data_IF_315719808952
#
_entry.id   IF_315719808952
#
_cell.length_a   1.000
_cell.length_b   1.000
_cell.length_c   1.000
_cell.angle_alpha   90.00
_cell.angle_beta   90.00
_cell.angle_gamma   90.00
#
_symmetry.space_group_name_H-M   'P 1'
#
loop_
_entity.id
_entity.type
_entity.pdbx_description
1 polymer ?
#
# COMPACT_ATOMS: atom_id res chain seq x y z
N UNK A 1 11.44 -1.69 0.81
CA UNK A 1 10.16 -1.56 1.28
C UNK A 1 9.08 -0.47 1.72
N UNK A 2 9.29 0.48 2.85
CA UNK A 2 9.01 1.08 3.73
C UNK A 2 9.17 2.58 2.40
N UNK A 3 10.03 2.75 2.06
CA UNK A 3 10.11 3.79 0.99
C UNK A 3 9.06 3.78 -0.11
N UNK A 4 9.04 2.59 -0.98
CA UNK A 4 8.43 2.58 -2.14
C UNK A 4 6.41 2.68 -1.30
N UNK A 5 6.68 1.83 -0.06
CA UNK A 5 5.19 1.62 0.50
C UNK A 5 4.74 3.46 0.73
N UNK A 6 5.44 4.42 1.30
CA UNK A 6 5.42 5.76 1.55
C UNK A 6 5.32 6.55 -0.09
N UNK A 7 5.95 6.45 -0.89
CA UNK A 7 5.85 7.01 -1.94
C UNK A 7 4.81 7.11 -2.57
N UNK A 8 4.26 5.50 -3.24
CA UNK A 8 3.20 5.12 -3.52
C UNK A 8 1.66 5.90 -2.33
N UNK A 9 1.90 5.59 -1.19
CA UNK A 9 0.73 5.81 -0.47
C UNK A 9 0.23 7.30 -0.10
N UNK A 10 1.55 7.64 0.19
CA UNK A 10 1.54 9.16 0.43
C UNK A 10 2.13 10.51 -0.71
N UNK A 11 3.36 10.20 -1.39
CA UNK A 11 3.75 11.46 -2.79
C UNK A 11 2.91 11.32 -3.91
N UNK A 12 2.30 9.58 -4.16
CA UNK A 12 1.49 10.10 -5.07
C UNK A 12 -0.19 10.30 -5.41
N UNK A 13 -0.49 10.76 -3.68
CA UNK A 13 -1.83 11.73 -3.43
C UNK A 13 -1.80 13.08 -2.88
N UNK A 14 -0.20 13.40 -2.45
CA UNK A 14 0.15 14.59 -2.29
C UNK A 14 -0.04 14.19 -0.47
N UNK A 15 -0.29 13.77 0.34
CA UNK A 15 -0.63 13.75 1.77
C UNK A 15 0.35 13.81 2.74
N UNK A 16 1.85 13.34 2.10
CA UNK A 16 2.80 13.79 2.96
C UNK A 16 4.02 13.73 1.66
N UNK A 17 4.29 15.10 1.25
CA UNK A 17 4.92 15.56 -0.46
C UNK A 17 6.27 15.21 0.23
N UNK A 18 6.85 15.19 1.27
CA UNK A 18 8.37 15.34 1.89
C UNK A 18 8.72 14.70 2.72
N UNK A 19 8.07 13.81 2.61
CA UNK A 19 8.27 12.45 3.80
C UNK A 19 9.74 11.90 4.46
N UNK A 20 10.48 12.29 3.24
CA UNK A 20 11.90 11.69 3.57
C UNK A 20 13.00 13.08 4.78
N UNK A 21 12.37 14.19 4.46
CA UNK A 21 13.15 15.44 5.03
C UNK A 21 12.41 16.05 5.86
N UNK A 22 11.09 15.83 6.07
CA UNK A 22 10.52 16.33 7.26
C UNK A 22 10.08 15.14 8.46
N UNK A 23 10.38 16.15 9.48
CA UNK A 23 10.45 15.30 11.20
C UNK A 23 9.12 14.41 11.20
N UNK A 24 7.67 14.79 10.96
CA UNK A 24 6.75 13.97 10.82
C UNK A 24 7.25 12.58 9.88
N UNK A 25 7.58 12.99 8.69
CA UNK A 25 7.74 12.21 7.71
C UNK A 25 8.82 10.74 8.17
N UNK A 26 10.07 11.60 8.67
CA UNK A 26 10.94 10.25 9.56
C UNK A 26 10.57 9.69 10.87
N UNK A 27 10.16 10.28 11.32
CA UNK A 27 9.87 9.53 12.80
C UNK A 27 8.53 9.02 12.66
N UNK A 28 7.36 9.15 12.23
CA UNK A 28 6.10 8.40 12.01
C UNK A 28 5.92 7.82 10.90
N UNK A 29 5.54 8.56 9.37
CA UNK A 29 5.54 8.07 8.85
C UNK A 29 6.33 6.75 7.94
N UNK A 30 7.46 7.03 7.92
CA UNK A 30 8.19 6.33 7.36
C UNK A 30 7.97 4.93 8.32
N UNK A 31 8.72 4.74 9.55
CA UNK A 31 8.43 3.75 10.53
C UNK A 31 7.03 3.17 10.38
N UNK A 32 6.00 4.04 10.63
CA UNK A 32 5.03 2.96 10.45
C UNK A 32 4.45 2.18 9.52
N UNK A 33 4.81 2.89 8.05
CA UNK A 33 4.85 2.14 6.90
C UNK A 33 5.31 0.74 6.43
N UNK A 34 7.00 1.19 7.10
CA UNK A 34 7.71 -0.27 6.96
C UNK A 34 7.63 -1.02 7.82
N UNK A 35 7.36 -0.75 9.14
CA UNK A 35 6.95 -1.70 10.02
C UNK A 35 5.68 -2.62 10.27
N UNK A 36 4.68 -1.88 8.96
CA UNK A 36 3.55 -2.35 8.60
C UNK A 36 3.73 -3.53 7.83
N UNK A 37 4.74 -2.77 6.38
CA UNK A 37 4.37 -3.80 5.39
C UNK A 37 5.83 -4.85 5.85
N UNK A 38 6.61 -4.85 6.57
CA UNK A 38 7.35 -5.98 6.87
C UNK A 38 6.59 -7.14 8.08
N UNK A 39 6.01 -6.45 9.27
CA UNK A 39 4.88 -7.38 9.70
C UNK A 39 3.87 -8.05 8.70
N UNK A 40 2.89 -7.29 7.92
CA UNK A 40 2.47 -8.18 7.37
C UNK A 40 2.83 -9.09 6.48
N UNK A 41 3.58 -8.67 5.86
CA UNK A 41 4.31 -9.31 4.68
C UNK A 41 5.21 -10.57 5.20
N UNK A 42 6.09 -10.35 6.39
CA UNK A 42 6.69 -11.73 7.18
C UNK A 42 5.80 -12.68 7.63
N UNK A 43 4.51 -12.08 8.00
CA UNK A 43 3.59 -12.89 8.64
C UNK A 43 2.85 -13.90 7.41
N UNK A 44 2.34 -13.31 5.74
CA UNK A 44 1.69 -14.00 4.64
C UNK A 44 2.50 -14.85 4.30
N UNK A 45 3.53 -13.85 4.39
CA UNK A 45 4.78 -14.87 3.00
C UNK A 45 5.53 -16.16 3.43
N UNK A 46 5.14 -16.56 5.18
CA UNK A 46 5.77 -17.28 6.14
C UNK A 46 6.09 -18.79 5.17
N UNK A 47 4.99 -19.95 5.29
CA UNK A 47 5.26 -20.86 4.58
C UNK A 47 3.69 -21.74 3.43
N UNK A 48 2.78 -20.37 3.20
CA UNK A 48 1.96 -20.90 2.41
C UNK A 48 2.02 -20.08 1.18
N UNK A 49 1.36 -20.26 0.31
CA UNK A 49 0.87 -19.40 -1.30
C UNK A 49 0.63 -18.20 -0.25
N UNK A 50 0.54 -16.90 -1.19
CA UNK A 50 -0.31 -15.67 -1.29
C UNK A 50 -1.23 -15.86 -2.28
N UNK A 51 -1.96 -15.22 -1.96
CA UNK A 51 -3.33 -14.88 -2.83
C UNK A 51 -3.52 -13.70 -3.02
N UNK A 52 -4.55 -12.97 -3.45
CA UNK A 52 -5.14 -11.73 -4.02
C UNK A 52 -5.98 -11.20 -2.47
N UNK A 53 -6.87 -12.21 -2.39
CA UNK A 53 -7.33 -12.13 -1.21
C UNK A 53 -6.48 -11.87 0.41
N UNK A 54 -5.40 -12.71 0.72
CA UNK A 54 -5.33 -12.96 1.41
C UNK A 54 -3.72 -11.51 1.63
N UNK A 55 -3.80 -10.82 0.04
CA UNK A 55 -2.92 -9.62 0.12
C UNK A 55 -3.89 -8.50 0.74
N UNK A 56 -5.19 -7.89 -0.12
CA UNK A 56 -6.47 -7.61 -0.03
C UNK A 56 -6.43 -7.45 1.78
N UNK A 57 -6.38 -8.46 2.31
CA UNK A 57 -7.03 -8.23 3.79
C UNK A 57 -5.71 -7.71 4.41
N UNK A 58 -4.25 -7.98 4.46
CA UNK A 58 -3.27 -7.88 4.97
C UNK A 58 -3.08 -6.22 4.88
N UNK A 59 -3.57 -5.71 3.33
CA UNK A 59 -3.64 -4.61 3.49
C UNK A 59 -4.85 -3.47 3.97
N UNK A 60 -5.69 -4.38 4.45
CA UNK A 60 -6.68 -3.42 4.89
C UNK A 60 -6.62 -3.04 6.57
N UNK A 61 -5.71 -4.34 7.07
CA UNK A 61 -5.46 -4.13 8.89
C UNK A 61 -4.04 -2.90 8.37
N UNK A 62 -3.34 -2.97 7.38
CA UNK A 62 -2.42 -1.74 7.47
C UNK A 62 -3.64 -0.36 7.25
N UNK A 63 -4.38 -0.37 6.06
CA UNK A 63 -5.53 1.01 6.10
C UNK A 63 -6.03 1.20 7.77
N UNK A 64 -6.12 0.21 8.30
CA UNK A 64 -6.99 0.41 9.84
C UNK A 64 -6.09 1.01 10.61
N UNK A 65 -4.68 1.03 10.82
CA UNK A 65 -3.58 1.70 11.39
C UNK A 65 -4.27 3.70 11.31
N UNK A 66 -5.28 4.18 10.42
CA UNK A 66 -5.48 5.26 10.12
C UNK A 66 -6.64 5.63 11.44
N UNK A 67 -7.41 4.58 12.01
CA UNK A 67 -7.61 5.25 13.57
C UNK A 67 -7.11 5.19 14.15
N UNK A 68 -6.23 4.09 14.59
CA UNK A 68 -5.68 4.32 16.23
C UNK A 68 -4.38 5.56 16.09
N UNK A 69 -3.58 5.62 15.07
CA UNK A 69 -2.72 6.63 15.00
C UNK A 69 -2.89 8.42 14.55
N UNK A 70 -3.08 8.26 13.29
CA UNK A 70 -3.72 9.64 12.79
C UNK A 70 -5.39 10.23 12.93
N UNK A 71 -6.22 9.00 13.32
CA UNK A 71 -7.27 9.22 14.30
C UNK A 71 -8.37 9.75 12.96
N UNK A 72 -8.35 9.70 11.87
CA UNK A 72 -8.78 9.95 10.47
C UNK A 72 -9.99 9.53 10.12
N UNK A 73 -9.98 8.56 10.98
CA UNK A 73 -11.84 7.90 10.88
C UNK A 73 -12.75 8.64 11.68
N UNK A 74 -12.28 9.12 12.81
CA UNK A 74 -12.89 9.86 13.76
C UNK A 74 -13.32 11.28 13.66
N UNK A 75 -11.64 12.17 13.00
CA UNK A 75 -11.68 13.17 13.14
C UNK A 75 -10.99 13.44 11.98
N UNK A 76 -11.05 13.49 10.43
CA UNK A 76 -10.30 14.04 9.23
C UNK A 76 -9.79 15.15 9.06
N UNK A 77 -8.45 14.88 9.18
CA UNK A 77 -7.81 16.19 8.52
C UNK A 77 -8.00 17.15 7.41
N UNK A 78 -8.90 17.20 6.82
CA UNK A 78 -9.10 17.68 5.27
C UNK A 78 -10.03 18.56 5.25
N UNK A 79 -10.68 19.33 6.21
CA UNK A 79 -11.75 20.01 6.20
C UNK A 79 -12.79 19.84 6.83
N UNK A 80 -13.71 19.05 7.48
CA UNK A 80 -14.61 19.24 8.55
C UNK A 80 -16.07 19.18 7.29
N UNK A 81 -15.93 18.86 6.32
CA UNK A 81 -16.78 18.79 5.66
C UNK A 81 -17.39 17.40 5.43
N UNK A 82 -16.82 16.50 6.34
CA UNK A 82 -16.76 14.55 5.83
C UNK A 82 -18.11 14.14 6.34
N UNK A 83 -19.00 13.15 5.49
CA UNK A 83 -19.65 12.71 5.77
C UNK A 83 -19.70 11.69 6.97
N UNK A 84 -20.01 11.94 7.93
CA UNK A 84 -20.08 10.92 9.45
C UNK A 84 -21.20 9.55 9.15
N UNK A 85 -21.01 8.74 9.83
CA UNK A 85 -21.90 7.75 9.67
C UNK A 85 -21.26 7.04 11.41
N UNK A 86 -22.20 6.98 12.26
CA UNK A 86 -22.12 6.82 13.61
C UNK A 86 -20.92 7.23 14.76
N UNK A 87 -20.51 8.33 13.61
CA UNK A 87 -19.11 8.85 14.26
C UNK A 87 -17.54 8.40 13.48
N UNK A 88 -18.01 7.78 12.44
CA UNK A 88 -16.84 7.33 11.88
C UNK A 88 -16.98 8.22 10.41
N UNK A 89 -16.18 8.91 10.08
CA UNK A 89 -15.74 9.17 7.97
C UNK A 89 -15.97 8.19 7.14
N UNK A 90 -17.32 8.04 6.87
CA UNK A 90 -17.87 6.08 6.52
C UNK A 90 -17.00 6.38 4.85
N UNK A 91 -16.49 7.56 4.07
CA UNK A 91 -16.27 7.52 2.85
C UNK A 91 -14.57 6.82 2.82
N UNK A 92 -13.67 8.07 4.10
CA UNK A 92 -12.49 7.64 4.01
C UNK A 92 -11.97 6.44 4.43
N UNK A 93 -13.02 6.17 5.01
CA UNK A 93 -12.76 4.99 5.93
C UNK A 93 -12.66 3.89 4.72
N UNK A 94 -13.85 3.94 4.22
CA UNK A 94 -14.09 3.18 2.99
C UNK A 94 -12.68 3.05 2.01
N UNK A 95 -12.78 4.18 1.86
CA UNK A 95 -11.18 4.66 0.79
C UNK A 95 -10.07 3.82 0.87
N UNK A 96 -9.17 4.43 2.42
CA UNK A 96 -8.14 4.11 3.01
C UNK A 96 -7.76 2.75 3.25
N UNK A 97 -9.51 2.30 3.73
CA UNK A 97 -9.21 0.95 4.16
C UNK A 97 -9.48 -0.33 3.46
N UNK A 98 -10.03 -0.30 1.93
CA UNK A 98 -10.50 -0.90 0.82
C UNK A 98 -10.02 -0.90 -0.53
N UNK A 99 -9.21 0.49 -0.19
CA UNK A 99 -8.86 0.73 -1.88
C UNK A 99 -6.86 1.39 -1.82
N UNK A 100 -6.79 2.47 -1.01
CA UNK A 100 -5.64 3.07 -1.10
C UNK A 100 -4.69 2.32 -0.54
N UNK A 101 -4.86 2.16 1.07
CA UNK A 101 -3.64 1.66 1.35
C UNK A 101 -3.45 0.01 1.07
N UNK A 102 -4.46 -0.74 1.21
CA UNK A 102 -4.04 -1.84 0.20
C UNK A 102 -3.04 -1.96 -0.87
N UNK A 103 -3.91 -1.27 -1.66
CA UNK A 103 -2.71 -1.46 -3.04
C UNK A 103 -1.64 -0.10 -3.19
N UNK A 104 -1.58 0.93 -3.00
CA UNK A 104 -0.63 2.03 -2.55
C UNK A 104 -0.03 1.57 -1.06
N UNK A 105 0.00 1.37 -0.16
CA UNK A 105 0.69 1.18 1.03
C UNK A 105 1.19 0.04 1.08
N UNK A 106 0.40 -1.47 0.45
CA UNK A 106 0.49 -2.62 0.67
C UNK A 106 1.42 -3.57 -0.39
N UNK A 107 0.46 -3.66 -1.63
CA UNK A 107 0.65 -5.02 -2.25
C UNK A 107 1.39 -4.07 -3.76
N UNK A 108 1.13 -3.08 -4.34
CA UNK A 108 2.17 -2.17 -5.00
C UNK A 108 3.41 -2.17 -4.66
N UNK A 109 3.68 -1.53 -3.67
CA UNK A 109 5.26 -1.67 -2.83
C UNK A 109 5.88 -2.97 -2.62
N UNK A 110 5.03 -3.97 -2.48
CA UNK A 110 5.19 -4.98 -2.41
C UNK A 110 6.27 -6.18 -3.99
N UNK A 111 4.79 -5.66 -4.31
CA UNK A 111 5.53 -5.98 -6.45
C UNK A 111 6.10 -5.35 -6.86
N UNK A 112 6.31 -4.27 -6.76
CA UNK A 112 8.00 -3.00 -6.95
C UNK A 112 8.56 -3.64 -6.33
N UNK A 113 8.61 -3.82 -5.09
CA UNK A 113 9.63 -4.43 -4.46
C UNK A 113 10.41 -5.77 -4.77
N UNK A 114 9.15 -6.90 -5.08
CA UNK A 114 9.94 -8.20 -5.64
C UNK A 114 10.01 -7.77 -7.05
N UNK A 115 9.38 -7.43 -8.29
CA UNK A 115 9.79 -7.05 -9.30
C UNK A 115 11.31 -6.54 -9.76
N UNK A 116 11.64 -5.61 -8.36
CA UNK A 116 13.18 -4.39 -8.68
C UNK A 116 14.28 -5.29 -7.92
N UNK A 117 13.76 -6.16 -6.92
CA UNK A 117 14.86 -7.10 -6.13
C UNK A 117 15.06 -7.89 -5.76
N UNK A 118 14.07 -8.73 -5.86
CA UNK A 118 13.94 -10.22 -6.08
C UNK A 118 14.16 -10.84 -6.57
N UNK A 119 14.30 -12.49 -7.25
CA UNK A 119 14.08 -13.35 -8.57
C UNK A 119 12.54 -14.09 -8.24
N UNK A 120 11.35 -13.46 -7.45
CA UNK A 120 10.46 -13.75 -7.62
C UNK A 120 9.53 -13.17 -8.14
N UNK A 121 8.23 -13.47 -8.59
CA UNK A 121 7.15 -13.22 -9.06
C UNK A 121 5.74 -13.17 -8.25
N UNK A 122 5.69 -13.39 -6.83
CA UNK A 122 5.10 -14.29 -6.25
C UNK A 122 3.70 -13.19 -6.18
N UNK A 123 4.01 -12.09 -5.65
CA UNK A 123 2.40 -10.99 -5.69
C UNK A 123 2.04 -10.78 -7.20
N UNK A 124 2.79 -10.75 -8.17
CA UNK A 124 2.40 -10.46 -9.35
C UNK A 124 1.66 -11.34 -9.58
N UNK A 125 1.95 -12.64 -9.66
CA UNK A 125 1.20 -14.22 -10.00
C UNK A 125 0.10 -14.02 -8.87
N UNK A 126 -0.60 -13.13 -8.31
CA UNK A 126 -1.52 -13.15 -7.42
C UNK A 126 -2.93 -12.52 -7.98
N UNK A 127 -2.28 -11.81 -9.19
CA UNK A 127 -3.26 -10.50 -9.76
C UNK A 127 -4.28 -11.76 -10.95
N UNK A 128 -5.36 -10.93 -11.25
CA UNK A 128 -6.42 -11.38 -12.07
C UNK A 128 -5.28 -11.91 -13.50
N UNK A 129 -5.66 -12.93 -14.43
CA UNK A 129 -4.75 -13.15 -15.49
C UNK A 129 -5.00 -11.93 -16.42
N UNK A 130 -6.08 -11.15 -17.00
CA UNK A 130 -6.18 -10.19 -17.70
C UNK A 130 -4.61 -9.63 -17.60
N UNK A 131 -4.70 -8.94 -16.49
CA UNK A 131 -3.10 -8.09 -15.72
C UNK A 131 -1.64 -8.76 -15.67
N UNK A 132 -1.89 -10.08 -15.26
CA UNK A 132 -0.74 -10.94 -15.16
C UNK A 132 -0.29 -11.46 -16.74
N UNK A 133 -0.94 -11.65 -17.36
CA UNK A 133 -0.77 -11.71 -18.96
C UNK A 133 -0.26 -10.45 -19.91
N UNK A 134 -0.87 -9.13 -19.39
CA UNK A 134 -0.16 -7.94 -19.84
C UNK A 134 1.10 -7.54 -19.29
N UNK A 135 1.36 -7.81 -18.17
CA UNK A 135 2.77 -7.84 -17.14
C UNK A 135 3.76 -8.42 -17.60
N UNK A 136 3.29 -9.53 -18.39
CA UNK A 136 4.42 -10.49 -19.19
C UNK A 136 4.65 -9.98 -20.67
N UNK A 137 3.66 -9.24 -20.94
CA UNK A 137 3.98 -9.25 -22.66
C UNK A 137 5.06 -7.49 -22.16
N UNK A 138 6.08 -7.31 -23.11
CA UNK A 138 6.73 -6.34 -23.56
C UNK A 138 5.77 -4.78 -23.23
N UNK A 139 4.76 -4.92 -24.17
CA UNK A 139 4.23 -3.83 -24.81
C UNK A 139 2.55 -3.72 -23.49
N UNK A 140 2.35 -4.83 -23.14
CA UNK A 140 1.68 -4.68 -21.92
C UNK A 140 2.31 -4.33 -20.79
N UNK A 141 3.41 -4.28 -20.73
CA UNK A 141 4.16 -4.22 -19.42
C UNK A 141 4.22 -2.44 -19.28
N UNK A 142 4.67 -1.92 -20.48
CA UNK A 142 4.66 -0.19 -20.62
C UNK A 142 3.34 0.24 -20.75
N UNK A 143 2.31 -0.51 -21.36
CA UNK A 143 0.79 0.11 -20.80
C UNK A 143 0.89 0.51 -19.18
N UNK A 144 0.68 -0.64 -18.41
CA UNK A 144 0.58 -1.51 -17.31
C UNK A 144 1.20 -0.23 -16.35
N UNK A 145 2.30 0.08 -16.71
CA UNK A 145 3.09 1.10 -15.97
C UNK A 145 3.08 2.66 -16.15
N UNK A 146 2.37 2.85 -17.49
CA UNK A 146 1.96 4.00 -17.91
C UNK A 146 0.60 4.36 -17.28
N UNK A 147 -0.25 3.55 -17.36
CA UNK A 147 -1.60 3.67 -16.53
C UNK A 147 -1.67 4.02 -14.84
N UNK A 148 -0.56 3.18 -14.07
CA UNK A 148 -0.35 3.37 -13.21
C UNK A 148 0.24 4.87 -12.96
N UNK A 149 1.14 5.32 -13.73
CA UNK A 149 1.84 6.29 -13.44
C UNK A 149 1.23 7.77 -13.75
N UNK A 150 -0.23 7.18 -14.60
CA UNK A 150 -0.96 8.46 -15.02
C UNK A 150 -1.88 8.84 -14.00
N UNK A 151 -2.19 7.46 -13.28
CA UNK A 151 -3.51 7.67 -12.53
C UNK A 151 -2.21 8.16 -10.71
N UNK A 152 -1.16 7.58 -10.35
CA UNK A 152 -0.87 8.44 -9.42
C UNK A 152 -0.61 9.91 -9.89
N UNK A 153 -0.33 10.40 -11.09
CA UNK A 153 0.08 12.16 -10.84
C UNK A 153 -1.41 12.94 -11.13
N UNK A 154 -2.60 11.85 -11.36
CA UNK A 154 -3.67 12.27 -11.29
C UNK A 154 -4.08 12.79 -10.22
N UNK A 155 -3.90 11.76 -9.04
CA UNK A 155 -3.64 12.22 -7.43
C UNK A 155 -3.35 13.07 -7.36
N UNK A 156 -1.94 13.02 -7.51
CA UNK A 156 -0.99 14.60 -6.94
C UNK A 156 -1.22 15.85 -7.54
N UNK A 157 -2.17 16.08 -8.82
CA UNK A 157 -1.84 17.25 -9.41
C UNK A 157 -3.44 17.19 -9.08
N UNK A 158 -4.20 16.81 -8.74
CA UNK A 158 -5.84 17.19 -7.76
C UNK A 158 -5.37 17.47 -6.61
N UNK A 159 -4.42 17.18 -5.93
CA UNK A 159 -3.97 17.46 -4.27
C UNK A 159 -2.97 18.54 -4.01
N UNK A 160 -2.20 18.97 -5.14
CA UNK A 160 -0.85 19.75 -5.13
C UNK A 160 -1.35 21.11 -4.69
N UNK A 161 -0.19 21.61 -4.37
CA UNK A 161 -0.54 23.36 -4.26
C UNK A 161 0.01 24.09 -5.19
N UNK A 162 1.10 23.59 -5.87
CA UNK A 162 2.11 24.39 -6.87
C UNK A 162 2.73 23.03 -7.97
N UNK A 163 2.72 23.17 -9.37
CA UNK A 163 4.05 22.46 -9.95
C UNK A 163 5.06 22.44 -9.64
N UNK A 164 5.93 23.27 -8.95
CA UNK A 164 7.38 23.19 -8.34
C UNK A 164 7.04 22.38 -7.02
N UNK A 165 6.33 22.36 -6.47
CA UNK A 165 6.26 21.62 -5.12
C UNK A 165 6.32 20.24 -5.37
N UNK A 166 5.31 20.11 -6.42
CA UNK A 166 5.17 18.74 -7.19
C UNK A 166 6.39 17.77 -7.51
N UNK A 167 7.53 18.66 -8.71
CA UNK A 167 9.04 18.80 -8.97
C UNK A 167 9.73 18.20 -7.91
N UNK A 168 9.67 18.97 -6.59
CA UNK A 168 10.27 18.81 -5.70
C UNK A 168 10.58 17.67 -5.01
N UNK A 169 8.97 17.40 -4.38
CA UNK A 169 8.63 16.37 -3.83
C UNK A 169 8.82 14.94 -4.84
N UNK A 170 9.04 15.05 -6.14
CA UNK A 170 9.21 13.85 -6.92
C UNK A 170 10.64 13.59 -7.18
N UNK A 171 11.07 14.57 -7.23
CA UNK A 171 12.75 14.83 -6.78
C UNK A 171 13.16 13.79 -5.85
N UNK A 172 13.02 14.61 -4.55
CA UNK A 172 13.14 14.16 -3.66
C UNK A 172 12.83 12.26 -3.54
N UNK A 173 11.63 12.08 -3.37
CA UNK A 173 11.35 10.37 -3.66
C UNK A 173 12.18 9.95 -4.63
N UNK A 174 12.11 10.30 -5.81
CA UNK A 174 13.24 9.26 -6.40
C UNK A 174 14.38 9.42 -6.28
N UNK A 175 14.81 10.78 -5.70
CA UNK A 175 16.29 10.56 -4.94
C UNK A 175 16.78 9.41 -4.27
N UNK A 176 15.78 9.36 -3.21
CA UNK A 176 15.29 8.38 -2.13
C UNK A 176 15.57 6.75 -2.53
N UNK A 177 14.90 6.96 -3.39
CA UNK A 177 14.06 5.90 -3.98
C UNK A 177 15.92 5.09 -4.54
N UNK A 178 15.97 5.77 -5.53
CA UNK A 178 17.96 5.44 -5.97
C UNK A 178 18.85 5.23 -5.35
N UNK A 179 19.08 6.35 -4.07
CA UNK A 179 19.92 5.68 -3.23
C UNK A 179 19.88 4.14 -2.80
N UNK A 180 18.78 4.53 -2.38
CA UNK A 180 18.60 2.95 -1.75
C UNK A 180 19.03 1.76 -2.43
N UNK A 181 17.83 1.97 -3.60
CA UNK A 181 18.37 0.47 -4.72
C UNK A 181 19.95 0.63 -5.51
N UNK A 182 20.82 1.76 -5.37
CA UNK A 182 21.92 1.75 -5.68
C UNK A 182 22.52 1.15 -4.17
N UNK A 183 22.53 1.04 -3.23
CA UNK A 183 22.85 0.50 -1.87
C UNK A 183 22.63 -0.79 -1.76
N UNK A 184 21.63 -1.33 -2.10
CA UNK A 184 20.84 -2.78 -2.53
C UNK A 184 21.96 -3.53 -3.33
N UNK A 185 21.71 -2.33 -4.12
CA UNK A 185 23.20 -3.38 -5.69
C UNK A 185 24.40 -3.87 -5.02
N UNK A 186 24.97 -2.76 -4.42
CA UNK A 186 26.21 -2.62 -4.16
C UNK A 186 26.16 -3.98 -2.94
N UNK A 187 25.70 -4.06 -2.39
CA UNK A 187 25.26 -4.91 -1.01
C UNK A 187 25.28 -5.96 -1.10
N UNK A 188 24.09 -6.42 -2.24
CA UNK A 188 23.63 -7.94 -2.46
C UNK A 188 24.75 -8.43 -3.46
N UNK A 189 25.30 -7.66 -4.09
CA UNK A 189 26.69 -7.77 -5.03
C UNK A 189 25.73 -8.73 -6.11
N UNK A 190 24.49 -8.51 -6.36
CA UNK A 190 23.82 -9.08 -7.50
C UNK A 190 23.29 -10.39 -6.99
N UNK A 191 23.70 -10.89 -6.04
CA UNK A 191 22.92 -11.87 -5.38
C UNK A 191 21.39 -12.40 -5.47
N UNK A 192 20.67 -13.12 -5.91
CA UNK A 192 19.26 -13.24 -6.15
C UNK A 192 19.11 -13.73 -4.79
N UNK A 193 18.23 -13.01 -4.50
CA UNK A 193 17.26 -13.16 -3.42
C UNK A 193 15.70 -13.17 -3.52
N UNK A 194 15.24 -15.03 -2.94
CA UNK A 194 13.22 -14.69 -3.15
C UNK A 194 13.02 -13.27 -2.23
N UNK A 195 11.60 -12.71 -2.01
CA UNK A 195 11.11 -11.97 -1.40
C UNK A 195 11.10 -12.44 -0.06
N UNK A 196 10.88 -14.11 -0.15
CA UNK A 196 10.91 -14.87 1.28
C UNK A 196 11.92 -14.17 2.35
N UNK A 197 13.23 -14.85 1.95
CA UNK A 197 14.29 -14.47 2.30
C UNK A 197 14.76 -13.29 2.81
N UNK A 198 14.47 -12.13 1.94
CA UNK A 198 14.13 -10.58 2.41
C UNK A 198 13.52 -10.34 3.54
N UNK A 199 12.17 -10.85 4.01
CA UNK A 199 11.21 -10.49 5.22
C UNK A 199 11.65 -11.10 6.22
N UNK A 200 11.01 -10.26 6.86
CA UNK A 200 11.42 -10.84 8.61
C UNK A 200 10.99 -12.38 8.90
N UNK A 201 11.54 -13.21 9.67
CA UNK A 201 11.21 -14.63 9.82
C UNK A 201 11.34 -14.62 11.42
N UNK A 202 10.70 -15.58 12.27
CA UNK A 202 10.96 -16.03 13.80
C UNK A 202 10.87 -14.91 14.59
N UNK A 203 12.03 -14.69 15.21
CA UNK A 203 12.31 -13.68 15.90
C UNK A 203 12.59 -12.45 15.51
N UNK A 204 13.10 -11.99 14.53
CA UNK A 204 13.10 -10.79 13.98
C UNK A 204 11.49 -10.28 13.55
N UNK A 205 10.35 -11.51 12.91
CA UNK A 205 9.12 -10.64 13.09
C UNK A 205 8.60 -10.33 14.49
N UNK A 206 9.05 -11.12 15.33
CA UNK A 206 8.56 -10.79 16.99
C UNK A 206 9.16 -9.64 17.08
N UNK A 207 9.94 -9.41 16.91
CA UNK A 207 10.89 -7.39 17.02
C UNK A 207 10.26 -6.43 15.92
N UNK A 208 10.04 -6.86 14.96
CA UNK A 208 9.06 -6.04 14.06
C UNK A 208 7.72 -5.68 14.59
N UNK A 209 7.08 -6.56 14.98
CA UNK A 209 5.94 -6.78 15.95
C UNK A 209 5.73 -5.66 17.02
N UNK A 210 6.94 -6.44 18.07
CA UNK A 210 6.98 -5.13 19.38
C UNK A 210 7.54 -3.67 18.83
N UNK A 211 8.14 -3.33 18.13
CA UNK A 211 8.27 -2.33 17.86
C UNK A 211 6.94 -2.10 16.75
N UNK A 212 6.24 -2.48 16.28
CA UNK A 212 5.28 -1.80 15.79
C UNK A 212 3.97 -1.69 17.18
N UNK A 213 3.56 -2.70 17.83
CA UNK A 213 3.28 -2.28 18.98
C UNK A 213 3.14 -1.30 20.07
N UNK A 214 4.49 -0.91 20.16
CA UNK A 214 4.82 0.20 20.92
C UNK A 214 4.76 1.46 20.25
N UNK A 215 4.61 1.44 18.49
CA UNK A 215 4.52 2.57 18.01
C UNK A 215 3.22 2.83 18.00
N UNK A 216 2.19 1.92 18.55
CA UNK A 216 0.77 2.17 18.30
C UNK A 216 0.44 2.59 19.85
N UNK A 217 0.87 1.32 20.62
CA UNK A 217 0.78 2.10 22.10
C UNK A 217 1.63 3.75 22.51
N UNK A 218 2.49 4.66 21.18
CA UNK A 218 2.81 5.67 21.95
C UNK A 218 1.81 6.75 21.12
N UNK A 219 1.50 6.69 20.16
CA UNK A 219 0.60 7.36 18.71
C UNK A 219 -0.65 7.28 19.15
N UNK A 220 -1.63 6.65 20.17
CA UNK A 220 -2.29 6.46 20.85
C UNK A 220 -3.07 7.49 20.96
N UNK A 221 -1.99 7.99 22.91
CA UNK A 221 -2.32 8.76 23.50
C UNK A 221 -1.88 10.29 23.43
N UNK A 222 -0.42 10.15 22.25
CA UNK A 222 0.15 11.26 22.35
C UNK A 222 -0.14 11.99 21.13
N UNK A 223 -0.59 11.29 20.27
CA UNK A 223 -0.78 12.08 18.53
C UNK A 223 -2.23 12.19 18.44
N UNK A 224 -2.93 13.82 18.12
CA UNK A 224 -4.24 13.94 18.40
C UNK A 224 -5.28 13.40 19.43
N UNK A 225 -4.59 13.30 20.79
CA UNK A 225 -5.81 12.47 21.61
C UNK A 225 -7.41 13.27 21.63
N UNK A 226 -7.28 14.50 21.12
CA UNK A 226 -8.74 15.51 20.96
C UNK A 226 -9.35 14.76 19.76
N UNK A 227 -8.87 14.34 18.75
CA UNK A 227 -9.46 13.40 17.69
C UNK A 227 -10.24 11.91 18.38
N UNK A 228 -9.97 11.30 19.69
CA UNK A 228 -10.32 10.30 19.95
C UNK A 228 -12.19 10.60 20.30
N UNK A 229 -12.83 9.47 20.20
CA UNK A 229 -14.29 9.54 20.04
C UNK A 229 -14.61 9.66 21.76
N UNK A 230 -15.62 10.55 22.19
CA UNK A 230 -16.31 10.51 23.35
C UNK A 230 -17.20 9.29 23.90
N UNK A 231 -17.49 8.77 22.33
CA UNK A 231 -18.42 8.01 22.62
C UNK A 231 -18.14 6.27 22.26
N UNK A 232 -18.99 5.08 23.06
CA UNK A 232 -18.42 3.48 22.32
C UNK A 232 -18.39 3.26 20.84
N UNK A 233 -19.72 3.86 20.42
CA UNK A 233 -19.82 3.05 19.45
C UNK A 233 -18.97 3.56 17.92
N UNK A 234 -18.28 4.75 17.54
CA UNK A 234 -17.11 4.64 16.58
C UNK A 234 -15.96 3.31 17.09
N UNK A 235 -15.60 3.28 18.06
CA UNK A 235 -14.99 2.36 18.87
C UNK A 235 -15.18 0.76 18.12
N UNK A 236 -16.36 0.19 18.30
CA UNK A 236 -16.79 -0.88 18.15
C UNK A 236 -16.93 -0.86 16.46
N UNK A 237 -17.35 -0.15 16.10
CA UNK A 237 -17.17 0.05 14.19
C UNK A 237 -15.58 -0.31 13.62
N UNK A 238 -15.00 0.49 14.15
CA UNK A 238 -12.98 0.10 13.67
C UNK A 238 -12.75 -1.47 14.46
N UNK A 239 -13.21 -1.69 15.45
CA UNK A 239 -12.89 -2.85 16.26
C UNK A 239 -13.65 -4.31 15.41
N UNK A 240 -14.76 -3.81 14.97
CA UNK A 240 -15.81 -5.31 14.17
C UNK A 240 -14.69 -5.13 12.95
N UNK A 241 -14.54 -4.00 12.46
CA UNK A 241 -13.68 -3.92 11.02
C UNK A 241 -12.02 -4.84 10.99
N UNK A 242 -11.31 -4.81 12.56
CA UNK A 242 -10.60 -5.54 12.99
C UNK A 242 -10.45 -6.56 12.62
N UNK A 243 -11.62 -7.10 13.83
CA UNK A 243 -11.75 -8.40 14.14
C UNK A 243 -12.44 -9.29 12.88
N UNK A 244 -13.46 -8.64 11.54
CA UNK A 244 -13.66 -9.04 10.38
C UNK A 244 -12.45 -9.89 9.62
N UNK A 245 -11.41 -8.49 9.42
CA UNK A 245 -10.03 -8.81 8.44
C UNK A 245 -8.98 -9.65 9.12
N UNK A 246 -8.99 -9.89 10.57
CA UNK A 246 -7.86 -10.69 10.91
C UNK A 246 -8.64 -11.64 11.01
N UNK A 247 -9.83 -11.97 11.42
CA UNK A 247 -10.96 -13.53 11.08
C UNK A 247 -10.27 -14.11 9.71
N UNK A 248 -11.11 -13.30 9.00
CA UNK A 248 -10.75 -13.75 7.61
C UNK A 248 -9.54 -13.81 7.21
N UNK A 249 -8.58 -13.19 7.44
CA UNK A 249 -7.13 -13.31 7.40
C UNK A 249 -6.18 -14.69 7.52
N UNK A 250 -6.78 -15.32 8.96
CA UNK A 250 -6.66 -16.70 9.38
C UNK A 250 -7.23 -17.71 9.08
N UNK A 251 -8.30 -17.22 8.29
CA UNK A 251 -9.13 -18.37 7.89
C UNK A 251 -8.54 -18.84 6.49
N UNK A 252 -8.28 -17.35 5.53
CA UNK A 252 -7.77 -17.67 4.21
C UNK A 252 -6.40 -18.44 4.17
N UNK A 253 -5.28 -17.73 5.20
CA UNK A 253 -4.09 -18.46 5.30
C UNK A 253 -3.99 -19.66 5.60
N UNK A 254 -4.92 -19.91 6.86
CA UNK A 254 -4.99 -21.11 7.05
C UNK A 254 -5.61 -22.16 5.88
N UNK A 255 -6.01 -21.54 4.98
CA UNK A 255 -6.37 -22.70 3.96
C UNK A 255 -5.77 -22.80 2.80
N UNK A 256 -4.34 -22.02 2.59
CA UNK A 256 -3.91 -21.38 1.61
C UNK A 256 -2.50 -22.35 1.58
N UNK A 257 -2.90 -22.94 0.43
CA UNK A 257 -1.49 -24.42 -0.23
C UNK A 257 -0.10 -24.08 0.24
N UNK A 258 0.69 -25.10 0.43
CA UNK A 258 1.79 -25.15 0.94
C UNK A 258 2.43 -24.23 0.04
N UNK A 259 3.46 -23.53 -0.11
CA UNK A 259 4.24 -22.54 -0.88
C UNK A 259 5.11 -23.70 -1.49
N UNK A 260 5.25 -23.95 -2.83
CA UNK A 260 5.94 -24.61 -3.71
C UNK A 260 6.74 -23.62 -4.27
N UNK A 261 7.64 -23.96 -3.92
CA UNK A 261 9.45 -23.27 -4.54
C UNK A 261 8.62 -23.01 -6.27
N UNK A 262 9.18 -21.80 -6.73
CA UNK A 262 8.69 -21.52 -7.93
C UNK A 262 10.25 -21.47 -8.72
N UNK A 263 10.06 -21.96 -9.82
CA UNK A 263 11.41 -21.85 -10.43
C UNK A 263 11.69 -20.78 -11.06
N UNK A 264 12.78 -20.51 -10.29
CA UNK A 264 13.97 -19.26 -10.94
C UNK A 264 13.60 -18.59 -11.61
N UNK A 265 12.85 -17.32 -11.73
CA UNK A 265 12.65 -16.51 -12.57
C UNK A 265 13.70 -16.21 -13.73
N UNK A 266 13.70 -15.92 -15.19
CA UNK A 266 15.07 -15.32 -15.79
C UNK A 266 15.51 -14.09 -14.98
N UNK A 267 16.92 -14.16 -15.28
CA UNK A 267 17.73 -12.72 -14.61
C UNK A 267 16.58 -11.74 -15.04
N UNK A 268 15.96 -10.50 -14.79
CA UNK A 268 15.10 -9.27 -15.01
C UNK A 268 16.52 -8.46 -14.37
N UNK A 269 16.50 -7.78 -15.73
CA UNK A 269 17.85 -6.48 -15.48
C UNK A 269 17.19 -5.56 -14.93
N UNK A 270 17.75 -5.08 -14.28
CA UNK A 270 17.01 -3.73 -13.50
C UNK A 270 16.14 -2.80 -14.71
N UNK A 271 15.15 -2.61 -14.84
CA UNK A 271 14.74 -1.90 -15.82
C UNK A 271 14.63 0.24 -16.19
N UNK A 272 15.65 0.64 -16.03
CA UNK A 272 15.70 1.82 -15.80
C UNK A 272 14.66 2.33 -16.70
N UNK A 273 14.62 1.88 -17.63
CA UNK A 273 13.14 2.62 -18.72
C UNK A 273 12.02 2.59 -17.93
N UNK A 274 11.90 1.62 -17.39
CA UNK A 274 10.71 1.33 -16.71
C UNK A 274 10.19 2.61 -15.45
N UNK A 275 11.22 2.57 -14.92
CA UNK A 275 11.22 4.09 -13.83
C UNK A 275 11.39 5.60 -14.79
N UNK A 276 11.91 5.57 -15.60
CA UNK A 276 11.96 7.07 -16.47
C UNK A 276 10.75 7.33 -16.72
N UNK A 277 10.17 6.10 -17.91
CA UNK A 277 8.91 6.19 -18.70
C UNK A 277 7.74 6.31 -17.11
N UNK A 278 7.72 5.74 -15.77
CA UNK A 278 6.58 5.77 -15.02
C UNK A 278 7.04 7.57 -14.57
N UNK A 279 8.28 7.79 -14.50
CA UNK A 279 8.04 9.50 -13.43
C UNK A 279 7.70 10.56 -15.00
N UNK A 280 8.28 10.32 -15.83
CA UNK A 280 7.64 11.17 -17.24
C UNK A 280 6.66 11.00 -17.09
N UNK A 281 5.61 10.01 -17.23
CA UNK A 281 4.07 9.64 -17.39
C UNK A 281 3.64 10.55 -16.11
N UNK A 282 4.19 10.55 -14.86
CA UNK A 282 3.54 10.67 -13.47
C UNK A 282 3.91 12.54 -13.59
N UNK A 283 4.84 12.92 -13.62
CA UNK A 283 4.89 14.07 -13.73
C UNK A 283 4.15 15.17 -14.85
N UNK A 284 3.93 14.56 -16.08
CA UNK A 284 3.38 14.95 -17.36
C UNK A 284 1.65 14.85 -16.60
N UNK A 285 1.17 14.12 -16.14
CA UNK A 285 0.03 14.14 -15.73
C UNK A 285 -0.41 15.03 -14.87
N UNK A 286 0.67 14.93 -13.41
CA UNK A 286 0.42 15.64 -12.55
C UNK A 286 0.37 17.31 -12.55
N UNK A 287 1.07 17.62 -13.61
CA UNK A 287 1.28 19.13 -14.25
C UNK A 287 0.12 19.30 -14.86
N UNK A 288 -0.40 18.29 -15.88
CA UNK A 288 -1.51 18.37 -16.52
C UNK A 288 -3.09 18.65 -15.04
N UNK A 289 -2.87 18.11 -14.85
CA UNK A 289 -4.35 17.90 -13.90
C UNK A 289 -3.99 18.96 -12.68
N UNK A 290 -3.22 19.56 -12.34
CA UNK A 290 -2.67 20.54 -11.71
C UNK A 290 -3.70 21.65 -11.95
N UNK A 291 -3.98 21.64 -13.62
CA UNK A 291 -4.74 23.12 -14.41
C UNK A 291 -6.14 22.34 -13.91
N UNK A 292 -6.15 21.74 -14.36
CA UNK A 292 -7.54 21.01 -14.05
C UNK A 292 -7.99 19.36 -13.57
N UNK A 293 -8.29 20.45 -11.79
CA UNK A 293 -8.35 19.64 -10.92
C UNK A 293 -9.77 19.24 -10.69
N UNK A 294 -10.95 19.61 -11.63
CA UNK A 294 -12.47 18.98 -11.86
C UNK A 294 -12.40 17.29 -12.54
N UNK A 295 -11.38 17.77 -13.56
CA UNK A 295 -11.38 16.15 -14.42
C UNK A 295 -10.57 15.20 -13.67
N UNK A 296 -9.77 16.13 -12.66
CA UNK A 296 -8.69 15.08 -11.65
C UNK A 296 -9.72 14.42 -10.54
N UNK A 297 -10.47 15.34 -9.95
CA UNK A 297 -11.50 14.97 -9.05
C UNK A 297 -12.57 14.05 -9.52
N UNK A 298 -13.29 13.89 -10.60
CA UNK A 298 -13.97 13.07 -11.24
C UNK A 298 -13.76 11.87 -11.58
N UNK A 299 -11.86 12.07 -12.17
CA UNK A 299 -11.67 10.13 -12.20
C UNK A 299 -10.88 9.63 -11.07
N UNK A 300 -10.75 10.55 -9.74
CA UNK A 300 -10.19 9.93 -8.38
C UNK A 300 -11.67 9.44 -8.05
N UNK A 301 -12.86 9.93 -7.59
CA UNK A 301 -14.01 9.45 -7.50
C UNK A 301 -14.65 7.92 -8.30
N UNK A 302 -14.27 8.19 -9.88
CA UNK A 302 -14.86 7.26 -10.43
C UNK A 302 -14.07 5.82 -9.58
N UNK A 303 -12.20 6.13 -9.82
CA UNK A 303 -10.98 5.11 -9.21
C UNK A 303 -11.42 4.93 -7.57
N UNK A 304 -11.90 5.28 -6.68
CA UNK A 304 -12.42 4.97 -5.27
C UNK A 304 -13.52 4.22 -5.81
N UNK A 305 -14.58 4.57 -6.56
CA UNK A 305 -15.94 3.89 -6.06
C UNK A 305 -15.71 2.26 -6.75
N UNK A 306 -14.73 2.06 -7.85
CA UNK A 306 -13.98 0.83 -8.73
C UNK A 306 -13.21 0.02 -7.52
N UNK A 307 -12.42 0.72 -7.20
CA UNK A 307 -11.52 0.23 -6.32
C UNK A 307 -12.37 -0.47 -4.72
N UNK A 308 -12.97 0.30 -4.31
CA UNK A 308 -14.05 -0.43 -2.98
C UNK A 308 -14.69 -1.47 -3.53
N UNK A 309 -15.50 -1.55 -4.76
CA UNK A 309 -16.25 -2.02 -5.42
C UNK A 309 -15.56 -3.37 -5.35
N UNK A 310 -14.22 -3.48 -5.80
CA UNK A 310 -13.28 -4.19 -6.60
C UNK A 310 -13.23 -5.25 -5.27
N UNK A 311 -12.72 -4.26 -4.41
CA UNK A 311 -12.41 -5.37 -2.34
C UNK A 311 -12.96 -5.75 -1.87
N UNK A 312 -14.41 -5.43 -1.92
CA UNK A 312 -15.60 -6.20 -1.72
C UNK A 312 -16.09 -7.70 -2.28
N UNK A 313 -15.88 -7.34 -3.74
CA UNK A 313 -15.75 -8.46 -4.62
C UNK A 313 -15.09 -9.42 -4.63
N UNK A 314 -13.98 -9.29 -3.99
CA UNK A 314 -12.45 -10.02 -3.61
C UNK A 314 -12.91 -10.41 -2.11
N UNK A 315 -13.22 -9.82 -1.25
CA UNK A 315 -13.83 -10.07 0.14
C UNK A 315 -14.87 -11.25 0.24
N UNK A 316 -15.88 -10.88 -0.78
CA UNK A 316 -17.06 -11.60 -0.43
C UNK A 316 -16.88 -13.39 -1.49
N UNK A 317 -16.01 -13.11 -2.46
CA UNK A 317 -15.14 -14.54 -3.05
C UNK A 317 -14.32 -15.16 -1.91
N UNK A 318 -14.02 -14.56 -1.12
CA UNK A 318 -13.04 -14.96 -0.33
C UNK A 318 -13.93 -15.46 0.92
N UNK A 319 -14.98 -14.92 1.47
CA UNK A 319 -15.91 -15.69 2.54
C UNK A 319 -16.38 -17.12 2.14
N UNK A 320 -16.84 -16.66 0.67
CA UNK A 320 -17.76 -17.69 0.23
C UNK A 320 -16.56 -19.08 -0.15
N UNK A 321 -15.12 -19.07 -0.95
CA UNK A 321 -14.21 -19.85 -0.16
C UNK A 321 -14.09 -20.38 1.11
N UNK A 322 -14.09 -19.78 2.05
CA UNK A 322 -14.05 -20.25 3.40
C UNK A 322 -14.75 -20.80 3.57
N UNK A 323 -16.54 -20.78 3.30
CA UNK A 323 -17.39 -21.20 3.84
C UNK A 323 -17.65 -23.07 2.90
N UNK A 324 -17.69 -22.82 1.45
CA UNK A 324 -17.83 -24.01 0.68
C UNK A 324 -16.67 -24.72 0.99
N UNK A 325 -15.63 -24.69 1.72
CA UNK A 325 -14.66 -25.89 2.00
C UNK A 325 -15.52 -26.60 3.26
N UNK A 326 -16.28 -26.28 3.73
CA UNK A 326 -17.10 -27.24 4.72
C UNK A 326 -18.13 -27.51 4.61
N UNK A 327 -18.46 -28.07 3.45
CA UNK A 327 -19.17 -28.87 2.61
C UNK A 327 -18.85 -29.93 2.28
#
# INVERSE_FOLDING_TARGET
>A
MSVLSVIFAEVTCYSSPYPFFDKWGLTVVLPLYGLHTLFLAGLIFRKKSVTLPILMLAGMLFGLYEAAITKVFWDPTWGGTETMFAGVAWLQTGVLTLFWHPWFAFILPLMAGELIFSSTNEVLNTLPSIIKNWAQRPSGKIVLISLLAFFCGVNQGANTISVQSTLISTAESLGVFLLFAVVWRLVSKNVRWQMRDLLPQGKELTVVGLLLALLYAISLPLFRPEALPHTPLPYIIILTLYTISIALLLLNTSKAEPFKTPLPALPRRFHWFSILLFVCVYLASSVYFFIDKSTAGLLIVIAWGLGIITCLWVLLRSLVAVIGQHK
#
